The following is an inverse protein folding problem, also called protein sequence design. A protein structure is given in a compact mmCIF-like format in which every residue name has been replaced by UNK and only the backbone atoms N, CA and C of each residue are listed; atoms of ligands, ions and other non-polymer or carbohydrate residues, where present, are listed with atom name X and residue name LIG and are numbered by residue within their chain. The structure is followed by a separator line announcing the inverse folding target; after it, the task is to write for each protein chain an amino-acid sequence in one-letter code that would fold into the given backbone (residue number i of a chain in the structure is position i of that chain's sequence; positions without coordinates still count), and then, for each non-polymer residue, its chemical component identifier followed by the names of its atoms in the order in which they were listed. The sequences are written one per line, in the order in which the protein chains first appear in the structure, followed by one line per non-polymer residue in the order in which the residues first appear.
data_IF_901416548788
#
_entry.id   IF_901416548788
#
_cell.length_a   1.000
_cell.length_b   1.000
_cell.length_c   1.000
_cell.angle_alpha   90.00
_cell.angle_beta   90.00
_cell.angle_gamma   90.00
#
_symmetry.space_group_name_H-M   'P 1'
#
loop_
_entity.id
_entity.type
_entity.pdbx_description
1 polymer ?
#
# COMPACT_ATOMS: atom_id res chain seq x y z
N UNK A 1 2.49 20.99 28.87
CA UNK A 1 1.85 22.27 27.76
C UNK A 1 2.82 23.48 28.37
N UNK A 2 2.28 23.55 29.76
CA UNK A 2 2.66 24.97 30.27
C UNK A 2 4.18 25.03 31.26
N UNK A 3 5.01 23.77 30.84
CA UNK A 3 5.96 23.93 31.32
C UNK A 3 7.34 24.04 30.36
N UNK A 4 6.72 24.16 28.37
CA UNK A 4 7.67 24.70 27.69
C UNK A 4 7.00 26.29 27.18
N UNK A 5 6.12 26.65 27.39
CA UNK A 5 5.40 27.96 27.52
C UNK A 5 6.43 29.12 28.57
N UNK A 6 6.20 28.37 29.61
CA UNK A 6 7.50 29.01 30.30
C UNK A 6 8.61 28.47 30.95
N UNK A 7 9.01 27.43 29.70
CA UNK A 7 10.88 27.42 29.51
C UNK A 7 11.68 28.76 28.52
N UNK A 8 10.26 29.41 28.35
CA UNK A 8 11.04 30.37 27.62
C UNK A 8 12.29 31.52 28.12
N UNK A 9 13.38 30.78 28.98
CA UNK A 9 14.03 31.78 29.11
C UNK A 9 15.04 31.42 27.91
N UNK A 10 15.36 32.57 27.17
CA UNK A 10 15.53 32.67 25.43
C UNK A 10 16.93 32.31 25.26
N UNK A 11 17.48 31.03 26.07
CA UNK A 11 18.92 30.78 25.51
C UNK A 11 18.83 29.02 25.44
N UNK A 12 17.73 28.31 25.79
CA UNK A 12 17.86 26.71 24.94
C UNK A 12 17.22 25.94 24.13
N UNK A 13 16.08 26.84 23.26
CA UNK A 13 15.42 26.06 21.52
C UNK A 13 15.04 27.32 21.02
N UNK A 14 15.55 27.34 19.79
CA UNK A 14 15.27 27.83 18.58
C UNK A 14 13.58 28.20 18.62
N UNK A 15 13.17 28.89 17.75
CA UNK A 15 11.88 29.05 17.36
C UNK A 15 11.09 28.08 16.03
N UNK A 16 12.16 27.82 15.64
CA UNK A 16 11.76 26.47 14.75
C UNK A 16 12.04 24.95 15.37
N UNK A 17 12.57 24.60 16.73
CA UNK A 17 12.77 23.83 16.99
C UNK A 17 11.76 23.68 18.25
N UNK A 18 11.45 24.88 18.36
CA UNK A 18 10.18 24.87 18.99
C UNK A 18 8.91 24.38 19.05
N UNK A 19 9.06 25.18 17.35
CA UNK A 19 7.27 24.16 16.82
C UNK A 19 7.25 23.09 16.41
N UNK A 20 8.49 22.55 15.96
CA UNK A 20 8.71 21.16 15.36
C UNK A 20 8.02 20.41 17.05
N UNK A 21 8.92 20.65 18.23
CA UNK A 21 8.86 19.69 18.96
C UNK A 21 7.51 20.04 19.36
N UNK A 22 6.16 20.73 19.43
CA UNK A 22 5.36 21.11 19.57
C UNK A 22 3.95 20.37 18.93
N UNK A 23 4.36 20.37 17.56
CA UNK A 23 3.61 20.01 16.70
C UNK A 23 3.92 18.11 16.77
N UNK A 24 5.01 17.49 17.63
CA UNK A 24 5.40 16.29 17.98
C UNK A 24 4.64 15.66 18.92
N UNK A 25 4.49 16.62 20.21
CA UNK A 25 3.72 16.29 21.21
C UNK A 25 1.89 16.01 20.55
N UNK A 26 1.43 16.91 19.90
CA UNK A 26 0.15 17.04 19.31
C UNK A 26 -0.06 15.78 18.51
N UNK A 27 1.00 15.36 17.70
CA UNK A 27 1.03 14.09 17.07
C UNK A 27 0.41 12.72 18.33
N UNK A 28 1.61 13.00 18.58
CA UNK A 28 1.70 12.12 20.30
C UNK A 28 0.26 11.96 20.67
N UNK A 29 -0.11 12.90 21.19
CA UNK A 29 -1.63 13.42 22.08
C UNK A 29 -2.50 12.52 20.89
N UNK A 30 -2.61 12.49 20.07
CA UNK A 30 -3.64 12.52 18.81
C UNK A 30 -3.65 10.90 18.96
N UNK A 31 -2.51 10.37 18.70
CA UNK A 31 -2.15 8.62 18.37
C UNK A 31 -2.86 8.02 19.96
N UNK A 32 -2.47 8.66 21.37
CA UNK A 32 -2.76 8.05 22.31
C UNK A 32 -4.41 8.38 22.20
N UNK A 33 -5.01 9.71 21.87
CA UNK A 33 -6.52 9.10 22.05
C UNK A 33 -7.02 8.22 20.91
N UNK A 34 -6.27 8.25 19.76
CA UNK A 34 -6.79 7.30 18.82
C UNK A 34 -6.83 6.10 19.05
N UNK A 35 -5.40 5.41 20.06
CA UNK A 35 -5.80 4.14 20.66
C UNK A 35 -6.62 4.10 21.68
N UNK A 36 -6.93 4.86 22.80
CA UNK A 36 -7.64 4.75 23.77
C UNK A 36 -9.07 4.67 23.42
N UNK A 37 -9.47 5.55 22.27
CA UNK A 37 -10.87 5.33 21.58
C UNK A 37 -11.20 4.06 20.84
N UNK A 38 -9.92 3.70 19.81
CA UNK A 38 -9.90 2.13 19.05
C UNK A 38 -10.51 1.11 20.20
N UNK A 39 -9.59 1.39 21.32
CA UNK A 39 -9.72 0.16 22.25
C UNK A 39 -11.12 0.47 23.46
N UNK A 40 -11.68 1.53 23.58
CA UNK A 40 -13.19 1.65 24.18
C UNK A 40 -14.46 1.20 22.70
N UNK A 41 -14.35 1.35 21.56
CA UNK A 41 -14.74 1.52 20.58
C UNK A 41 -15.34 -0.50 20.27
N UNK A 42 -14.16 -1.18 20.11
CA UNK A 42 -13.82 -2.45 20.00
C UNK A 42 -14.16 -3.44 20.73
N UNK A 43 -14.60 -3.21 21.84
CA UNK A 43 -15.20 -4.42 22.82
C UNK A 43 -16.36 -3.58 23.70
N UNK A 44 -17.25 -4.28 23.98
CA UNK A 44 -18.53 -4.21 25.00
C UNK A 44 -18.58 -4.91 25.79
N UNK A 45 -19.20 -4.67 26.93
CA UNK A 45 -19.59 -5.29 27.99
C UNK A 45 -20.70 -5.80 28.09
N UNK A 46 -21.08 -7.02 28.20
CA UNK A 46 -22.54 -7.66 27.91
C UNK A 46 -22.58 -8.60 28.73
N UNK A 47 -23.47 -8.93 28.94
CA UNK A 47 -24.18 -9.98 30.26
C UNK A 47 -24.33 -11.27 29.72
N UNK A 48 -23.51 -12.34 30.31
CA UNK A 48 -23.54 -13.34 29.62
C UNK A 48 -24.87 -14.03 29.88
N UNK A 49 -25.08 -15.78 30.14
CA UNK A 49 -26.48 -16.27 30.25
C UNK A 49 -26.26 -16.89 31.55
N UNK A 50 -24.89 -16.57 32.23
CA UNK A 50 -24.89 -17.23 33.37
C UNK A 50 -24.84 -15.57 34.78
N UNK A 51 -25.10 -14.52 34.34
CA UNK A 51 -25.42 -12.92 34.62
C UNK A 51 -23.89 -12.41 34.95
N UNK A 52 -22.87 -12.68 34.74
CA UNK A 52 -21.27 -12.41 34.70
C UNK A 52 -21.13 -11.41 33.92
N UNK A 53 -20.34 -10.61 33.82
CA UNK A 53 -19.82 -9.92 32.66
C UNK A 53 -18.89 -10.26 31.93
N UNK A 54 -19.17 -10.38 30.38
CA UNK A 54 -17.97 -10.61 29.41
C UNK A 54 -17.61 -9.77 29.13
N UNK A 55 -16.81 -9.23 28.21
CA UNK A 55 -16.05 -8.46 26.76
C UNK A 55 -16.29 -9.33 25.61
N UNK A 56 -17.66 -8.81 24.94
CA UNK A 56 -17.17 -9.33 23.44
C UNK A 56 -17.26 -8.50 22.30
N UNK A 57 -16.90 -8.25 21.05
CA UNK A 57 -16.36 -7.54 19.76
C UNK A 57 -17.59 -6.64 20.12
N UNK A 58 -17.47 -5.36 19.89
CA UNK A 58 -18.67 -4.63 19.44
C UNK A 58 -19.53 -4.46 18.72
N UNK A 59 -20.61 -4.43 18.89
CA UNK A 59 -21.74 -4.20 17.72
C UNK A 59 -21.65 -3.01 17.34
N UNK A 60 -21.05 -1.71 17.47
CA UNK A 60 -21.19 -0.60 17.16
C UNK A 60 -21.39 -0.80 15.53
N UNK A 61 -22.04 0.08 14.82
CA UNK A 61 -22.20 0.20 13.71
C UNK A 61 -20.92 1.05 12.98
N UNK A 62 -20.47 2.01 13.68
CA UNK A 62 -19.75 2.53 12.97
C UNK A 62 -17.90 1.79 13.50
N UNK A 63 -18.27 1.10 14.06
CA UNK A 63 -16.91 -0.07 13.97
C UNK A 63 -16.68 -1.35 12.92
N UNK A 64 -17.78 -1.56 13.19
CA UNK A 64 -18.65 -2.79 12.35
C UNK A 64 -18.13 -2.61 10.64
N UNK A 65 -18.91 -1.35 10.21
CA UNK A 65 -18.45 -0.74 9.19
C UNK A 65 -17.07 -0.63 8.60
N UNK A 66 -16.11 0.12 9.52
CA UNK A 66 -14.83 -0.24 9.34
C UNK A 66 -13.82 -1.33 9.34
N UNK A 67 -14.50 -2.68 10.15
CA UNK A 67 -13.80 -3.53 10.76
C UNK A 67 -14.17 -4.68 9.54
N UNK A 68 -15.06 -4.41 8.89
CA UNK A 68 -15.67 -5.60 7.86
C UNK A 68 -14.82 -4.92 6.25
N UNK A 69 -14.76 -3.40 6.42
CA UNK A 69 -14.03 -3.27 5.34
C UNK A 69 -15.20 -2.31 4.26
N UNK A 70 -15.95 -2.67 4.70
CA UNK A 70 -17.22 -2.38 4.05
C UNK A 70 -17.12 -0.56 3.51
N UNK A 71 -16.75 0.14 5.00
CA UNK A 71 -16.75 1.81 4.03
C UNK A 71 -16.71 2.47 5.38
N UNK A 72 -15.11 2.82 5.91
CA UNK A 72 -14.61 3.22 6.84
C UNK A 72 -13.23 3.39 7.05
N UNK A 73 -12.48 4.16 7.57
CA UNK A 73 -11.12 3.64 8.12
C UNK A 73 -10.98 5.01 9.38
N UNK A 74 -9.72 3.63 10.28
CA UNK A 74 -9.46 4.10 11.64
C UNK A 74 -9.08 5.94 11.69
N UNK A 75 -8.69 6.48 10.65
CA UNK A 75 -8.79 8.08 10.65
C UNK A 75 -10.14 8.41 10.41
N UNK A 76 -10.95 7.94 9.67
CA UNK A 76 -12.54 8.67 9.79
C UNK A 76 -13.11 8.42 11.32
N UNK A 77 -12.90 7.49 11.73
CA UNK A 77 -13.54 7.17 13.37
C UNK A 77 -12.69 7.91 14.27
N UNK A 78 -11.63 8.28 13.93
CA UNK A 78 -10.94 9.02 14.37
C UNK A 78 -11.36 10.78 14.84
N UNK A 79 -11.51 11.21 14.06
CA UNK A 79 -12.42 12.38 13.75
C UNK A 79 -13.65 12.08 14.42
N UNK A 80 -14.47 11.34 14.20
CA UNK A 80 -16.14 11.34 14.84
C UNK A 80 -16.04 11.34 16.38
N UNK A 81 -14.91 10.46 17.07
CA UNK A 81 -15.28 10.09 18.58
C UNK A 81 -13.88 10.46 18.93
N UNK A 82 -12.88 10.51 18.38
CA UNK A 82 -11.42 11.02 18.72
C UNK A 82 -10.99 12.80 19.30
N UNK A 83 -9.94 12.94 18.10
CA UNK A 83 -9.38 13.85 18.28
C UNK A 83 -9.36 14.30 16.78
N UNK A 84 -9.54 15.89 15.93
CA UNK A 84 -9.34 16.08 14.49
C UNK A 84 -8.25 16.05 14.26
N UNK A 85 -7.20 16.45 15.16
CA UNK A 85 -5.52 16.84 15.14
C UNK A 85 -4.88 17.89 14.53
N UNK A 86 -4.48 18.11 13.91
CA UNK A 86 -3.14 18.44 13.35
C UNK A 86 -4.02 18.85 11.59
N UNK A 87 -4.38 20.04 11.59
CA UNK A 87 -4.41 20.64 9.70
C UNK A 87 -2.92 20.99 9.60
N UNK A 88 -3.24 20.81 8.06
CA UNK A 88 -2.05 21.56 7.04
C UNK A 88 -2.50 22.81 6.23
N UNK A 89 -2.04 23.73 6.76
CA UNK A 89 -1.95 24.96 5.46
C UNK A 89 -1.86 24.82 4.20
N UNK A 90 -2.50 25.60 3.26
CA UNK A 90 -2.06 25.34 1.76
C UNK A 90 -0.51 25.98 1.18
N UNK A 91 0.18 25.76 1.87
CA UNK A 91 1.34 25.76 1.80
C UNK A 91 2.01 24.53 2.40
N UNK A 92 1.61 23.45 2.41
CA UNK A 92 1.77 22.27 3.18
C UNK A 92 2.39 22.28 4.56
N UNK A 93 2.50 23.26 5.12
CA UNK A 93 3.58 23.29 6.83
C UNK A 93 1.84 22.98 7.52
N UNK A 94 2.28 22.54 8.77
CA UNK A 94 1.64 22.09 9.72
C UNK A 94 1.03 23.25 10.50
N UNK A 95 -0.46 23.28 11.45
CA UNK A 95 -1.03 24.56 11.89
C UNK A 95 -0.53 23.88 13.62
N UNK A 96 0.28 24.54 14.12
CA UNK A 96 0.74 24.14 15.38
C UNK A 96 -0.42 24.51 16.34
N UNK A 97 -1.91 24.86 16.42
CA UNK A 97 -3.20 24.80 16.78
C UNK A 97 -3.58 23.71 16.34
N UNK A 98 -4.07 22.53 17.24
CA UNK A 98 -4.57 21.72 16.66
C UNK A 98 -5.89 21.71 17.36
N UNK A 99 -6.97 20.88 16.40
CA UNK A 99 -8.51 20.47 16.78
C UNK A 99 -8.47 19.71 18.04
N UNK A 100 -8.88 19.84 18.97
CA UNK A 100 -9.03 18.79 19.98
C UNK A 100 -10.07 18.21 20.20
N UNK A 101 -11.24 18.97 19.75
CA UNK A 101 -12.53 18.54 19.38
C UNK A 101 -12.83 17.67 18.37
N UNK A 102 -13.56 16.53 18.75
CA UNK A 102 -14.13 16.09 17.24
C UNK A 102 -15.47 16.23 16.96
N UNK A 103 -16.12 15.70 16.09
CA UNK A 103 -17.60 15.67 15.48
C UNK A 103 -18.62 15.63 16.23
N UNK A 104 -18.35 14.55 17.25
CA UNK A 104 -19.69 14.64 18.05
C UNK A 104 -19.98 15.59 19.04
N UNK A 105 -18.71 16.48 19.78
CA UNK A 105 -18.42 17.42 20.38
C UNK A 105 -18.79 18.62 19.82
N UNK A 106 -18.34 18.86 18.69
CA UNK A 106 -19.10 20.22 17.51
C UNK A 106 -17.55 20.48 17.71
N UNK A 107 -17.50 22.10 16.97
CA UNK A 107 -16.12 22.61 16.02
C UNK A 107 -16.45 24.09 16.11
N UNK A 108 -16.20 24.82 17.06
CA UNK A 108 -16.21 26.35 17.09
C UNK A 108 -15.84 27.14 15.86
N UNK A 109 -15.95 28.35 15.53
CA UNK A 109 -15.64 28.98 14.53
C UNK A 109 -14.24 28.59 14.11
N UNK A 110 -13.19 28.91 15.13
CA UNK A 110 -12.12 28.93 14.70
C UNK A 110 -11.48 28.29 14.14
N UNK A 111 -11.70 26.63 14.95
CA UNK A 111 -11.56 25.39 14.46
C UNK A 111 -11.83 24.95 13.41
N UNK A 112 -13.29 25.14 12.74
CA UNK A 112 -14.03 25.26 11.60
C UNK A 112 -13.15 25.88 10.52
N UNK A 113 -13.04 27.45 10.86
CA UNK A 113 -11.82 28.26 9.48
C UNK A 113 -10.62 27.47 9.29
N UNK A 114 -10.14 27.04 10.40
CA UNK A 114 -8.84 26.40 10.04
C UNK A 114 -9.04 25.17 9.31
N UNK A 115 -9.90 24.29 9.75
CA UNK A 115 -9.95 23.24 8.54
C UNK A 115 -10.02 23.58 7.40
N UNK A 116 -11.24 24.36 6.86
CA UNK A 116 -11.28 25.00 5.83
C UNK A 116 -10.15 24.89 4.69
N UNK A 117 -9.06 25.85 5.48
CA UNK A 117 -7.93 25.82 4.43
C UNK A 117 -7.58 24.19 3.54
N UNK A 118 -7.10 23.52 4.61
CA UNK A 118 -6.81 22.03 4.40
C UNK A 118 -7.69 21.58 3.19
N UNK A 119 -9.17 21.58 3.75
CA UNK A 119 -9.99 20.78 2.74
C UNK A 119 -10.54 21.34 1.79
N UNK A 120 -10.19 23.39 1.43
CA UNK A 120 -10.62 23.64 -0.31
C UNK A 120 -9.17 22.98 -0.67
N UNK A 121 -7.68 23.80 -0.24
CA UNK A 121 -6.57 22.90 -0.97
C UNK A 121 -6.86 21.39 -1.69
N UNK A 122 -7.18 20.60 -0.61
CA UNK A 122 -7.23 19.44 -1.13
C UNK A 122 -8.51 18.99 -2.07
N UNK A 123 -9.58 19.46 -2.28
CA UNK A 123 -10.78 19.77 -3.62
C UNK A 123 -10.23 20.67 -4.60
N UNK A 124 -9.09 21.69 -4.80
CA UNK A 124 -8.50 22.14 -5.63
C UNK A 124 -7.70 21.74 -6.78
N UNK A 125 -6.97 20.70 -5.27
CA UNK A 125 -5.79 20.16 -6.10
C UNK A 125 -6.35 19.01 -6.54
N UNK A 126 -7.74 17.80 -6.31
CA UNK A 126 -8.21 17.22 -6.78
C UNK A 126 -8.95 17.53 -8.27
N UNK A 127 -9.24 18.55 -8.28
CA UNK A 127 -9.95 19.46 -9.67
C UNK A 127 -8.78 19.70 -10.33
N UNK A 128 -7.53 20.35 -10.00
CA UNK A 128 -6.77 20.38 -11.28
C UNK A 128 -6.14 19.39 -11.51
N UNK A 129 -5.69 18.44 -10.48
CA UNK A 129 -4.69 17.15 -11.14
C UNK A 129 -5.07 16.23 -11.53
N UNK A 130 -6.30 15.80 -11.54
CA UNK A 130 -6.82 15.19 -12.42
C UNK A 130 -6.97 15.41 -14.22
N UNK A 131 -7.10 16.53 -14.68
CA UNK A 131 -6.51 16.96 -15.75
C UNK A 131 -5.43 16.55 -16.06
N UNK A 132 -4.12 16.76 -15.57
CA UNK A 132 -3.14 15.95 -16.08
C UNK A 132 -2.70 14.51 -15.70
N UNK A 133 -3.28 14.00 -14.98
CA UNK A 133 -3.42 12.44 -15.18
C UNK A 133 -4.32 12.00 -16.17
N UNK A 134 -5.55 12.57 -16.66
CA UNK A 134 -6.03 12.28 -18.19
C UNK A 134 -5.11 12.83 -19.23
N UNK A 135 -4.59 13.13 -19.48
CA UNK A 135 -3.79 14.16 -20.21
C UNK A 135 -2.59 13.39 -20.50
N UNK A 136 -1.94 12.92 -19.48
CA UNK A 136 -0.63 11.91 -19.22
C UNK A 136 -1.43 9.90 -19.86
N UNK A 137 -2.54 9.67 -19.43
CA UNK A 137 -3.14 8.48 -20.20
C UNK A 137 -3.36 8.79 -21.65
N UNK A 138 -3.61 9.84 -22.11
CA UNK A 138 -3.61 10.42 -23.52
C UNK A 138 -2.13 9.95 -24.14
N UNK A 139 -0.92 10.85 -23.52
CA UNK A 139 -0.31 10.83 -24.21
C UNK A 139 0.30 9.35 -23.88
N UNK A 140 0.37 8.61 -22.44
CA UNK A 140 0.64 7.13 -23.13
C UNK A 140 -0.26 6.29 -24.16
N UNK A 141 -1.83 6.31 -24.63
CA UNK A 141 -2.40 5.74 -25.29
C UNK A 141 -1.27 6.10 -27.05
N UNK A 142 -1.15 7.33 -26.72
CA UNK A 142 -0.78 7.80 -28.45
C UNK A 142 0.40 7.28 -28.80
N UNK A 143 1.34 6.86 -27.49
CA UNK A 143 2.66 5.96 -27.77
C UNK A 143 2.95 4.89 -28.30
N UNK A 144 1.69 3.88 -27.24
CA UNK A 144 1.51 2.40 -27.26
C UNK A 144 0.64 2.27 -28.07
N UNK A 145 -0.23 3.06 -28.36
CA UNK A 145 -0.73 2.51 -29.33
C UNK A 145 -0.70 1.25 -30.53
N UNK A 146 0.62 1.22 -30.80
CA UNK A 146 0.80 0.61 -31.84
C UNK A 146 1.19 -0.79 -31.49
N UNK A 147 1.24 -1.32 -30.23
CA UNK A 147 1.57 -2.09 -29.20
C UNK A 147 0.43 -3.12 -29.90
N UNK A 148 0.80 -4.33 -30.54
CA UNK A 148 0.00 -5.30 -30.90
C UNK A 148 0.63 -6.83 -30.34
N UNK A 149 -0.52 -7.69 -30.04
CA UNK A 149 0.29 -9.52 -30.24
C UNK A 149 0.04 -9.36 -31.69
N UNK A 150 1.46 -10.04 -32.18
CA UNK A 150 1.17 -10.24 -33.75
C UNK A 150 1.76 -11.90 -34.00
N UNK A 151 2.60 -11.93 -32.87
CA UNK A 151 3.67 -13.68 -32.83
C UNK A 151 3.51 -14.03 -31.65
N UNK A 152 3.44 -15.53 -31.53
CA UNK A 152 3.37 -16.44 -30.53
C UNK A 152 4.35 -16.19 -30.27
N UNK A 153 5.78 -16.63 -30.54
CA UNK A 153 7.26 -16.66 -30.41
C UNK A 153 8.07 -15.96 -30.95
N UNK A 154 9.39 -14.89 -30.72
CA UNK A 154 9.98 -13.90 -31.47
C UNK A 154 11.04 -15.25 -31.25
N UNK A 155 11.63 -16.10 -30.80
CA UNK A 155 12.58 -16.75 -30.56
C UNK A 155 13.89 -16.81 -29.71
N UNK A 156 13.59 -14.89 -29.03
CA UNK A 156 15.00 -14.67 -28.34
C UNK A 156 15.08 -15.60 -27.54
N UNK A 157 16.46 -15.70 -26.92
CA UNK A 157 16.88 -16.08 -25.96
C UNK A 157 17.08 -14.34 -24.64
N UNK A 158 17.40 -13.95 -24.68
CA UNK A 158 17.10 -12.50 -23.84
C UNK A 158 15.76 -12.57 -23.20
N UNK A 159 16.67 -11.63 -21.78
CA UNK A 159 15.01 -11.56 -21.06
C UNK A 159 16.03 -10.88 -19.81
N UNK A 160 14.98 -10.20 -18.54
CA UNK A 160 15.36 -9.32 -17.62
C UNK A 160 14.90 -10.65 -16.72
N UNK A 161 16.26 -10.36 -15.46
CA UNK A 161 16.37 -11.07 -13.87
C UNK A 161 15.35 -10.55 -13.12
N UNK A 162 14.32 -11.58 -12.42
CA UNK A 162 13.25 -10.94 -12.15
C UNK A 162 13.79 -11.42 -10.28
N UNK A 163 13.60 -10.29 -9.50
CA UNK A 163 13.79 -10.27 -7.77
C UNK A 163 13.31 -9.74 -7.18
N UNK A 164 12.83 -10.24 -5.99
CA UNK A 164 12.07 -10.02 -5.09
C UNK A 164 12.36 -8.23 -4.45
N UNK A 165 11.26 -7.52 -4.26
CA UNK A 165 11.78 -6.08 -3.77
C UNK A 165 12.21 -5.97 -2.67
N UNK A 166 13.17 -5.88 -2.50
CA UNK A 166 13.70 -5.54 -0.67
C UNK A 166 13.83 -3.92 -0.16
N UNK A 167 13.14 -3.62 0.93
CA UNK A 167 13.47 -2.41 1.03
C UNK A 167 13.52 -1.61 1.95
N UNK A 168 14.86 -1.48 2.52
CA UNK A 168 14.48 -1.27 4.51
C UNK A 168 14.92 -2.61 4.96
N UNK A 169 14.87 -3.96 4.63
CA UNK A 169 14.76 -5.35 5.25
C UNK A 169 13.60 -5.95 4.79
N UNK A 170 12.58 -4.92 4.73
CA UNK A 170 11.50 -6.13 4.25
C UNK A 170 11.15 -6.07 3.09
N UNK A 171 10.43 -7.28 2.98
CA UNK A 171 10.41 -7.94 1.19
C UNK A 171 8.93 -7.45 0.98
N UNK A 172 9.20 -6.17 0.25
CA UNK A 172 7.39 -5.21 -0.06
C UNK A 172 6.91 -6.00 -1.34
N UNK A 173 7.41 -6.64 -2.24
CA UNK A 173 7.17 -7.47 -3.27
C UNK A 173 7.71 -8.89 -3.56
N UNK A 174 7.23 -10.26 -2.88
CA UNK A 174 7.69 -11.32 -3.10
C UNK A 174 7.67 -11.95 -4.77
N UNK A 175 8.81 -12.49 -4.61
CA UNK A 175 8.99 -13.17 -6.55
C UNK A 175 8.05 -13.91 -6.93
N UNK A 176 7.16 -14.58 -6.58
CA UNK A 176 5.90 -15.12 -6.60
C UNK A 176 4.87 -14.06 -7.59
N UNK A 177 4.58 -12.67 -7.01
CA UNK A 177 3.71 -11.83 -7.60
C UNK A 177 4.77 -11.17 -8.54
N UNK A 178 5.88 -11.14 -8.57
CA UNK A 178 6.22 -10.59 -9.97
C UNK A 178 6.60 -10.91 -11.31
N UNK A 179 7.07 -12.50 -10.99
CA UNK A 179 7.08 -13.58 -12.04
C UNK A 179 5.40 -14.13 -12.66
N UNK A 180 4.41 -14.61 -12.10
CA UNK A 180 3.39 -14.72 -12.04
C UNK A 180 2.69 -14.36 -13.64
N UNK A 181 1.85 -15.43 -14.33
CA UNK A 181 1.86 -15.46 -15.61
C UNK A 181 2.90 -15.06 -16.84
N UNK A 182 4.63 -15.09 -16.39
CA UNK A 182 5.56 -14.27 -17.03
C UNK A 182 5.52 -15.75 -17.92
N UNK A 183 6.90 -15.42 -18.88
CA UNK A 183 7.34 -16.78 -19.29
C UNK A 183 8.69 -16.51 -19.03
N UNK A 184 9.16 -18.09 -18.48
CA UNK A 184 10.93 -18.54 -18.45
C UNK A 184 11.91 -17.62 -19.70
N UNK A 185 12.96 -17.17 -19.69
CA UNK A 185 13.57 -17.03 -20.82
C UNK A 185 14.94 -18.05 -20.84
N UNK A 186 14.97 -18.61 -19.80
CA UNK A 186 16.11 -19.86 -19.62
C UNK A 186 15.77 -21.19 -18.52
N UNK A 187 16.63 -22.10 -18.56
CA UNK A 187 15.78 -23.07 -17.59
C UNK A 187 16.41 -22.55 -16.52
N UNK A 188 15.27 -22.77 -15.38
CA UNK A 188 15.52 -22.53 -13.74
C UNK A 188 15.83 -23.41 -13.34
N UNK A 189 17.22 -23.67 -12.73
CA UNK A 189 17.93 -24.76 -11.93
C UNK A 189 17.32 -24.71 -10.12
N UNK A 190 17.20 -25.76 -10.20
CA UNK A 190 16.89 -26.11 -8.11
C UNK A 190 18.32 -25.63 -7.59
N UNK A 191 18.09 -24.61 -6.33
CA UNK A 191 19.27 -24.38 -6.22
C UNK A 191 20.16 -25.58 -4.99
N UNK A 192 21.41 -25.46 -5.28
CA UNK A 192 22.08 -26.33 -4.82
C UNK A 192 22.26 -27.91 -5.32
N UNK A 193 21.36 -27.97 -6.60
CA UNK A 193 21.35 -29.00 -7.26
C UNK A 193 21.47 -28.72 -9.03
N UNK A 194 21.60 -29.93 -10.03
CA UNK A 194 22.12 -29.20 -11.46
C UNK A 194 20.64 -29.82 -12.21
N UNK A 195 19.87 -30.00 -11.24
CA UNK A 195 18.34 -30.64 -11.70
C UNK A 195 17.74 -29.28 -12.12
N UNK A 196 16.86 -29.58 -13.01
CA UNK A 196 16.17 -28.52 -14.03
C UNK A 196 14.67 -28.39 -13.07
N UNK A 197 14.40 -27.48 -12.62
CA UNK A 197 12.89 -27.39 -11.43
C UNK A 197 12.09 -26.35 -12.81
N UNK A 198 11.82 -25.44 -13.59
CA UNK A 198 11.28 -24.64 -14.66
C UNK A 198 12.51 -24.58 -15.89
N UNK A 199 11.63 -25.27 -16.69
CA UNK A 199 12.32 -25.39 -18.34
C UNK A 199 11.88 -24.12 -18.93
N UNK A 200 12.71 -23.44 -19.79
CA UNK A 200 12.58 -22.78 -20.45
C UNK A 200 11.26 -22.30 -21.43
N UNK A 201 10.44 -21.25 -22.27
CA UNK A 201 9.41 -21.09 -22.46
C UNK A 201 7.98 -21.80 -21.65
N UNK A 202 8.66 -22.02 -20.55
CA UNK A 202 7.13 -22.29 -19.65
C UNK A 202 6.30 -20.75 -19.26
N UNK A 203 5.47 -21.06 -19.23
CA UNK A 203 4.48 -19.93 -18.80
C UNK A 203 4.22 -20.32 -16.85
N UNK A 204 4.24 -19.16 -16.29
CA UNK A 204 4.38 -19.46 -14.97
C UNK A 204 3.09 -19.01 -14.45
N UNK A 205 2.25 -20.52 -14.17
CA UNK A 205 1.21 -19.96 -13.15
C UNK A 205 1.51 -20.38 -11.74
N UNK A 206 0.21 -20.15 -11.16
CA UNK A 206 0.33 -20.53 -9.83
C UNK A 206 1.12 -21.78 -9.07
N UNK A 207 0.94 -22.67 -9.45
CA UNK A 207 1.56 -24.29 -9.57
C UNK A 207 3.19 -23.85 -9.13
N UNK A 208 3.67 -23.41 -10.60
CA UNK A 208 4.99 -22.94 -10.86
C UNK A 208 5.29 -21.51 -9.55
N UNK A 209 5.09 -20.70 -9.71
CA UNK A 209 5.04 -19.54 -8.60
C UNK A 209 5.50 -20.34 -7.26
N UNK A 210 4.37 -21.30 -6.91
CA UNK A 210 5.07 -21.66 -5.80
C UNK A 210 5.90 -23.08 -5.44
N UNK A 211 6.14 -23.63 -6.58
CA UNK A 211 7.33 -24.46 -6.55
C UNK A 211 8.59 -23.80 -6.47
N UNK A 212 8.76 -22.78 -6.88
CA UNK A 212 9.81 -21.68 -6.80
C UNK A 212 9.65 -21.38 -4.99
N UNK A 213 8.96 -21.01 -5.14
CA UNK A 213 8.98 -20.37 -3.06
C UNK A 213 9.52 -22.09 -2.89
N UNK A 214 8.67 -23.00 -2.96
CA UNK A 214 9.07 -23.96 -1.73
C UNK A 214 10.70 -24.17 -2.07
N UNK A 215 11.18 -23.99 -3.07
CA UNK A 215 12.69 -24.63 -3.71
C UNK A 215 13.55 -23.13 -3.44
N UNK A 216 13.03 -22.14 -2.66
CA UNK A 216 13.68 -20.92 -2.10
C UNK A 216 14.22 -19.85 -3.41
N UNK A 217 14.31 -20.35 -4.71
CA UNK A 217 14.55 -19.60 -5.76
C UNK A 217 14.54 -17.96 -5.39
N UNK A 218 15.52 -17.13 -5.69
CA UNK A 218 15.73 -15.91 -5.33
C UNK A 218 15.19 -15.04 -6.67
N UNK A 219 15.49 -15.77 -7.70
CA UNK A 219 15.86 -14.64 -9.34
C UNK A 219 15.14 -15.66 -10.18
N UNK A 220 14.52 -15.57 -11.11
CA UNK A 220 14.05 -15.86 -12.72
C UNK A 220 14.10 -15.18 -13.75
N UNK A 221 14.89 -15.41 -14.72
CA UNK A 221 15.13 -14.69 -15.96
C UNK A 221 14.02 -14.84 -16.72
N UNK A 222 13.49 -14.20 -16.81
CA UNK A 222 11.72 -14.02 -17.45
C UNK A 222 12.04 -13.03 -18.97
N UNK A 223 11.14 -13.86 -19.83
CA UNK A 223 10.91 -12.96 -21.01
C UNK A 223 10.08 -11.46 -21.00
N UNK A 224 10.58 -10.50 -21.57
CA UNK A 224 10.10 -9.61 -21.57
C UNK A 224 10.00 -8.67 -22.86
N UNK A 225 8.56 -7.75 -22.63
CA UNK A 225 7.70 -7.33 -23.66
C UNK A 225 9.10 -6.22 -24.27
N UNK A 226 9.99 -5.57 -23.24
CA UNK A 226 11.60 -4.46 -23.85
C UNK A 226 12.20 -5.74 -24.75
N UNK A 227 12.54 -6.59 -24.37
CA UNK A 227 13.78 -7.50 -24.98
C UNK A 227 12.91 -8.32 -25.98
N UNK A 228 11.65 -8.01 -26.61
CA UNK A 228 10.92 -8.91 -28.11
C UNK A 228 11.68 -8.27 -28.94
N UNK A 229 12.02 -9.43 -30.03
CA UNK A 229 12.89 -9.32 -31.02
C UNK A 229 11.29 -9.15 -32.50
N UNK A 230 10.27 -8.89 -32.08
CA UNK A 230 8.83 -8.75 -32.65
C UNK A 230 9.20 -7.83 -33.64
N UNK A 231 8.99 -7.69 -35.11
CA UNK A 231 9.32 -6.07 -35.86
C UNK A 231 7.74 -6.02 -35.68
N UNK A 232 7.23 -5.01 -35.45
CA UNK A 232 6.08 -3.62 -35.04
C UNK A 232 5.21 -4.17 -34.43
N UNK A 233 5.35 -4.89 -33.51
CA UNK A 233 4.49 -5.91 -32.18
C UNK A 233 5.09 -6.58 -31.13
N UNK A 234 4.58 -7.50 -30.89
CA UNK A 234 5.37 -8.46 -29.55
C UNK A 234 4.33 -10.00 -30.02
N UNK A 235 5.28 -10.74 -29.18
CA UNK A 235 4.78 -11.98 -29.41
C UNK A 235 4.20 -12.50 -27.91
N UNK A 236 3.46 -14.02 -27.90
CA UNK A 236 2.98 -13.62 -27.18
C UNK A 236 3.69 -14.62 -25.76
N UNK A 237 4.72 -14.64 -26.07
CA UNK A 237 5.59 -15.11 -25.43
C UNK A 237 6.28 -14.44 -24.27
N UNK A 238 6.66 -13.24 -25.42
CA UNK A 238 7.37 -12.24 -24.12
C UNK A 238 6.50 -11.03 -23.26
N UNK A 239 5.29 -11.16 -23.71
CA UNK A 239 3.80 -10.55 -22.56
C UNK A 239 3.47 -11.58 -21.62
N UNK A 240 3.07 -12.91 -22.26
CA UNK A 240 2.65 -13.81 -20.93
C UNK A 240 1.15 -13.63 -21.13
N UNK A 241 1.06 -14.21 -20.03
CA UNK A 241 -0.63 -14.06 -19.23
C UNK A 241 -1.74 -12.78 -19.53
N UNK A 242 -2.40 -12.88 -20.31
CA UNK A 242 -3.55 -11.78 -19.94
C UNK A 242 -4.66 -11.98 -18.88
N UNK A 243 -3.87 -10.67 -17.75
CA UNK A 243 -4.58 -10.39 -16.34
C UNK A 243 -5.99 -10.47 -16.36
N UNK A 244 -6.70 -10.49 -17.88
CA UNK A 244 -7.61 -9.92 -17.35
C UNK A 244 -8.87 -11.06 -17.60
N UNK A 245 -8.53 -12.51 -18.17
CA UNK A 245 -9.00 -13.66 -18.67
C UNK A 245 -8.09 -14.67 -18.43
N UNK A 246 -6.52 -14.44 -17.67
CA UNK A 246 -6.25 -15.44 -17.30
C UNK A 246 -5.64 -16.77 -18.13
N UNK A 247 -5.54 -17.07 -19.54
CA UNK A 247 -4.69 -17.76 -20.34
C UNK A 247 -3.71 -17.14 -21.09
N UNK A 248 -3.12 -17.66 -21.78
CA UNK A 248 -2.03 -17.16 -22.69
C UNK A 248 -2.81 -16.14 -23.58
N UNK A 249 -1.64 -14.93 -23.74
CA UNK A 249 -2.32 -13.62 -24.81
C UNK A 249 -2.69 -14.45 -25.85
N UNK A 250 -3.85 -13.79 -26.62
CA UNK A 250 -4.31 -14.12 -27.79
C UNK A 250 -3.55 -12.96 -28.88
N UNK A 251 -3.36 -13.57 -29.62
CA UNK A 251 -2.94 -12.39 -31.08
C UNK A 251 -4.09 -11.64 -31.18
N UNK A 252 -3.49 -10.68 -31.98
CA UNK A 252 -4.65 -9.63 -31.97
C UNK A 252 -5.13 -8.93 -30.75
N UNK A 253 -4.38 -9.07 -29.34
CA UNK A 253 -4.57 -8.37 -28.49
C UNK A 253 -3.75 -6.84 -28.47
N UNK A 254 -4.55 -5.82 -28.13
CA UNK A 254 -4.07 -4.28 -28.33
C UNK A 254 -3.36 -3.98 -26.74
N UNK A 255 -2.43 -4.55 -26.74
CA UNK A 255 -1.62 -4.85 -24.96
C UNK A 255 -0.81 -3.49 -25.03
N UNK A 256 -1.11 -3.04 -25.62
CA UNK A 256 -0.30 -1.05 -25.57
C UNK A 256 -1.20 0.00 -24.88
N UNK A 257 -2.54 -0.22 -25.48
CA UNK A 257 -4.00 0.85 -25.01
C UNK A 257 -4.20 -0.19 -23.47
N UNK A 258 -4.18 -1.18 -23.17
CA UNK A 258 -4.44 -2.15 -22.07
C UNK A 258 -2.81 -1.54 -21.32
N UNK A 259 -2.61 -1.72 -21.59
CA UNK A 259 -0.96 -1.40 -20.78
C UNK A 259 -1.10 0.29 -19.85
N UNK A 260 -1.35 1.39 -21.40
CA UNK A 260 -1.75 2.69 -20.88
C UNK A 260 -2.91 2.68 -19.93
N UNK A 261 -3.74 2.18 -20.22
CA UNK A 261 -5.41 2.52 -19.28
C UNK A 261 -4.65 1.73 -17.56
N UNK A 262 -4.44 0.73 -17.81
CA UNK A 262 -3.77 0.20 -16.81
C UNK A 262 -2.67 1.29 -15.57
N UNK A 263 -2.29 1.95 -16.43
CA UNK A 263 -1.50 2.76 -15.56
C UNK A 263 -2.31 3.80 -15.34
N UNK A 264 -3.20 4.46 -16.53
CA UNK A 264 -3.81 5.77 -16.38
C UNK A 264 -4.92 5.82 -15.39
N UNK A 265 -6.00 4.67 -15.76
CA UNK A 265 -6.94 4.75 -14.06
C UNK A 265 -6.81 4.75 -13.08
N UNK A 266 -5.47 4.04 -12.51
CA UNK A 266 -5.07 3.99 -10.71
C UNK A 266 -4.49 5.22 -10.71
N UNK A 267 -3.67 5.62 -12.05
CA UNK A 267 -3.21 7.16 -11.25
C UNK A 267 -4.10 8.13 -11.32
N UNK A 268 -4.70 8.54 -12.19
CA UNK A 268 -6.26 9.32 -11.42
C UNK A 268 -7.13 8.95 -10.29
N UNK A 269 -7.29 7.66 -10.23
CA UNK A 269 -7.95 7.42 -9.03
C UNK A 269 -7.53 7.79 -7.62
N UNK A 270 -5.61 7.31 -7.52
CA UNK A 270 -5.58 7.71 -6.51
C UNK A 270 -4.84 9.26 -6.28
N UNK A 271 -4.64 10.15 -7.48
CA UNK A 271 -4.97 11.55 -7.26
C UNK A 271 -5.93 11.60 -6.90
N UNK A 272 -7.33 11.78 -7.43
CA UNK A 272 -9.04 11.96 -6.63
C UNK A 272 -8.67 11.52 -4.89
N UNK A 273 -8.15 9.98 -4.62
CA UNK A 273 -8.46 9.34 -3.58
C UNK A 273 -7.35 10.14 -2.47
N UNK A 274 -6.41 10.65 -2.69
CA UNK A 274 -5.41 10.95 -1.72
C UNK A 274 -5.45 12.34 -1.41
N UNK A 275 -5.68 13.32 -2.47
CA UNK A 275 -5.91 14.77 -1.77
C UNK A 275 -7.11 15.37 -1.40
N UNK A 276 -7.99 14.34 -1.08
CA UNK A 276 -9.79 14.84 -0.84
C UNK A 276 -9.48 14.68 0.57
N UNK A 277 -8.53 14.02 1.68
CA UNK A 277 -8.64 13.78 2.76
C UNK A 277 -7.43 14.86 3.58
N UNK A 278 -7.33 15.37 2.63
CA UNK A 278 -6.19 16.95 2.89
C UNK A 278 -6.61 17.64 4.36
N UNK A 279 -7.94 17.44 4.97
CA UNK A 279 -8.11 17.82 6.26
C UNK A 279 -7.12 17.56 7.39
N UNK A 280 -6.63 16.64 7.53
CA UNK A 280 -6.18 15.79 8.91
C UNK A 280 -4.62 14.59 8.47
N UNK A 281 -4.07 15.07 8.75
CA UNK A 281 -2.80 14.11 8.63
C UNK A 281 -2.36 13.09 9.89
N UNK A 282 -2.37 12.09 9.75
CA UNK A 282 -1.94 11.07 10.22
C UNK A 282 -0.71 10.37 9.54
N UNK A 283 0.20 9.48 10.40
CA UNK A 283 1.37 8.73 9.52
C UNK A 283 1.11 7.24 10.40
N UNK A 284 1.24 6.27 9.02
CA UNK A 284 0.90 5.10 9.65
C UNK A 284 2.31 4.33 9.66
N UNK A 285 2.27 3.62 11.03
CA UNK A 285 3.35 2.29 11.28
C UNK A 285 3.43 1.84 10.17
N UNK A 286 4.75 0.88 10.30
CA UNK A 286 4.76 -0.39 9.41
C UNK A 286 4.47 -1.94 10.74
N UNK A 287 4.02 -2.88 9.95
CA UNK A 287 3.52 -4.31 10.73
C UNK A 287 5.20 -4.91 11.01
N UNK A 288 5.05 -4.79 12.54
CA UNK A 288 6.25 -4.81 13.22
C UNK A 288 6.67 -6.98 13.36
N UNK A 289 4.77 -7.37 13.42
CA UNK A 289 5.07 -8.39 14.28
C UNK A 289 3.65 -9.41 13.35
N UNK A 290 4.31 -10.39 13.43
CA UNK A 290 3.15 -11.56 13.28
C UNK A 290 2.07 -11.85 14.45
N UNK A 291 1.23 -11.77 14.52
CA UNK A 291 0.24 -12.85 15.48
C UNK A 291 -0.36 -14.01 15.36
N UNK A 292 -0.27 -15.00 15.88
CA UNK A 292 -1.18 -16.37 16.07
C UNK A 292 -2.69 -16.24 16.35
N UNK A 293 -3.60 -16.90 15.47
CA UNK A 293 -4.89 -16.23 16.09
C UNK A 293 -5.39 -17.35 16.88
N UNK A 294 -4.83 -18.51 16.49
CA UNK A 294 -5.28 -20.03 16.74
C UNK A 294 -4.53 -20.72 17.42
N UNK A 295 -4.81 -21.92 18.62
CA UNK A 295 -4.16 -22.68 18.93
C UNK A 295 -3.50 -23.90 17.89
N UNK A 296 -2.46 -24.27 17.57
CA UNK A 296 -1.80 -24.82 16.99
C UNK A 296 -0.23 -24.97 17.32
N UNK A 297 0.46 -25.99 15.95
CA UNK A 297 1.62 -25.92 15.97
C UNK A 297 2.02 -25.46 14.77
N UNK A 298 3.32 -24.64 15.28
CA UNK A 298 4.01 -23.86 14.13
C UNK A 298 4.57 -24.19 12.89
N UNK A 299 4.69 -24.67 12.03
CA UNK A 299 5.44 -25.36 11.19
C UNK A 299 6.14 -24.13 10.08
N UNK A 300 7.40 -24.36 10.54
CA UNK A 300 8.36 -23.11 10.08
C UNK A 300 8.23 -23.83 7.73
N UNK A 301 7.61 -23.35 7.10
CA UNK A 301 8.03 -23.45 5.21
C UNK A 301 9.49 -22.00 5.14
N UNK A 302 9.96 -22.71 4.14
CA UNK A 302 10.62 -21.42 3.48
C UNK A 302 11.33 -21.05 4.51
N UNK A 303 11.91 -21.36 5.63
CA UNK A 303 12.81 -20.75 7.07
C UNK A 303 14.45 -21.46 6.80
N UNK A 304 15.28 -21.01 6.65
CA UNK A 304 16.78 -20.90 7.46
C UNK A 304 17.34 -19.99 8.49
N UNK A 305 17.51 -20.62 9.35
CA UNK A 305 17.16 -20.28 10.80
C UNK A 305 18.46 -20.12 11.01
N UNK A 306 19.60 -19.91 11.47
CA UNK A 306 20.66 -19.75 12.10
C UNK A 306 20.65 -19.40 13.80
N UNK A 307 21.08 -20.75 15.04
CA UNK A 307 20.62 -20.35 16.20
C UNK A 307 22.44 -20.56 16.38
N UNK A 308 22.64 -18.68 17.10
CA UNK A 308 23.96 -19.02 17.90
C UNK A 308 24.12 -19.38 19.21
N UNK A 309 24.74 -20.53 19.28
CA UNK A 309 25.03 -21.14 20.71
C UNK A 309 25.49 -20.66 21.66
N UNK A 310 25.40 -19.68 22.75
CA UNK A 310 25.78 -19.16 23.38
C UNK A 310 26.53 -20.56 24.35
N UNK A 311 28.20 -20.18 24.19
CA UNK A 311 28.79 -20.82 25.39
C UNK A 311 28.57 -20.67 26.54
#
# INVERSE_FOLDING_TARGET
MLRFRNSSSPVLVTAGERYNKVIDIWAAANDRVSKAMMDNLQTETVINRDGQEEQQVSFNSIYMMADSGARGSAAQIRQLAGMRGLMAKPDGSIIETPITANFREGLNVLQYFISTHGARKGLADTALKTANSGYLTRRLVDVAQDLVVTEDDCGTLEGITMTPVIEGGDVKEPLRDRVLGRVTAEDVLKPGTADILVPRNTLLHEHWCDLLEANSVDSVKVRSVVSCDTDFGVCAHCYGRDLARGHLINKGEAIGVIAAQSIGEPGTQLTMRTFHIGGAASRAAAESSIQVKNKGSIKLSNAKSVCELQW
#
